data_IF_452402111379
#
_entry.id   IF_452402111379
#
_cell.length_a   1.000
_cell.length_b   1.000
_cell.length_c   1.000
_cell.angle_alpha   90.00
_cell.angle_beta   90.00
_cell.angle_gamma   90.00
#
_symmetry.space_group_name_H-M   'P 1'
#
loop_
_entity.id
_entity.type
_entity.pdbx_description
1 polymer ?
#
# COMPACT_ATOMS: atom_id res chain seq x y z
N UNK A 1 -11.78 13.91 12.10
CA UNK A 1 -12.77 14.77 12.50
C UNK A 1 -14.28 13.43 13.02
N UNK A 2 -14.55 12.63 12.22
CA UNK A 2 -14.91 11.89 13.09
C UNK A 2 -14.69 10.69 14.11
N UNK A 3 -13.59 10.26 13.79
CA UNK A 3 -12.97 9.36 14.81
C UNK A 3 -13.10 10.37 16.56
N UNK A 4 -13.27 11.12 16.37
CA UNK A 4 -13.12 12.11 17.83
C UNK A 4 -14.01 11.53 18.96
N UNK A 5 -15.34 11.15 18.70
CA UNK A 5 -16.28 10.62 19.88
C UNK A 5 -15.67 8.95 20.09
N UNK A 6 -14.78 8.68 19.17
CA UNK A 6 -14.59 7.05 19.80
C UNK A 6 -13.39 7.33 20.15
N UNK A 7 -12.72 8.32 20.13
CA UNK A 7 -11.42 8.52 20.28
C UNK A 7 -11.70 9.05 22.36
N UNK A 8 -12.99 9.75 22.53
CA UNK A 8 -13.22 9.97 23.73
C UNK A 8 -14.04 8.85 24.00
N UNK A 9 -15.12 8.06 23.73
CA UNK A 9 -15.58 6.45 24.14
C UNK A 9 -14.24 5.46 24.71
N UNK A 10 -13.14 4.96 24.18
CA UNK A 10 -12.45 4.49 24.76
C UNK A 10 -11.01 4.61 25.25
N UNK A 11 -11.10 5.95 26.16
CA UNK A 11 -10.45 6.64 27.04
C UNK A 11 -9.07 7.27 26.57
N UNK A 12 -8.80 8.80 26.13
CA UNK A 12 -8.35 9.48 26.32
C UNK A 12 -7.04 10.00 27.41
N UNK A 13 -7.78 8.98 28.13
CA UNK A 13 -7.31 8.91 29.30
C UNK A 13 -6.04 8.18 29.54
N UNK A 14 -5.61 7.34 28.90
CA UNK A 14 -3.98 6.49 29.06
C UNK A 14 -3.16 7.48 29.24
N UNK A 15 -1.72 7.53 30.03
CA UNK A 15 -0.99 8.20 30.08
C UNK A 15 -0.09 7.89 28.72
N UNK A 16 -0.23 8.39 27.59
CA UNK A 16 0.58 8.12 26.14
C UNK A 16 1.99 8.55 26.45
N UNK A 17 2.76 7.32 26.83
CA UNK A 17 4.61 7.29 26.63
C UNK A 17 4.95 8.54 25.67
N UNK A 18 5.85 9.03 25.89
CA UNK A 18 7.08 9.50 24.70
C UNK A 18 6.86 8.87 23.46
N UNK A 19 7.39 7.64 23.98
CA UNK A 19 7.08 6.52 22.92
C UNK A 19 5.86 6.05 21.85
N UNK A 20 5.22 6.04 22.73
CA UNK A 20 3.73 5.78 21.46
C UNK A 20 3.74 7.22 20.54
N UNK A 21 3.62 8.21 21.58
CA UNK A 21 3.93 9.46 20.55
C UNK A 21 4.21 9.53 19.08
N UNK A 22 5.83 8.79 19.70
CA UNK A 22 7.10 8.78 18.75
C UNK A 22 6.45 7.44 17.62
N UNK A 23 6.11 6.68 17.59
CA UNK A 23 5.33 6.09 17.00
C UNK A 23 4.36 6.32 16.08
N UNK A 24 3.81 7.23 17.00
CA UNK A 24 2.29 7.60 15.63
C UNK A 24 3.09 8.53 14.88
N UNK A 25 3.92 9.75 15.06
CA UNK A 25 4.75 10.66 14.36
C UNK A 25 5.53 9.55 13.31
N UNK A 26 6.09 8.69 13.57
CA UNK A 26 6.87 7.81 12.39
C UNK A 26 5.83 7.31 11.81
N UNK A 27 4.75 6.79 11.91
CA UNK A 27 3.44 6.01 11.23
C UNK A 27 2.83 7.32 10.38
N UNK A 28 2.66 8.37 10.59
CA UNK A 28 2.13 9.48 9.79
C UNK A 28 3.27 9.62 9.00
N UNK A 29 4.29 10.32 9.39
CA UNK A 29 5.40 11.01 8.60
C UNK A 29 5.95 9.59 7.58
N UNK A 30 6.26 8.73 7.96
CA UNK A 30 6.92 7.69 7.32
C UNK A 30 6.28 7.68 5.95
N UNK A 31 5.38 6.44 6.37
CA UNK A 31 4.55 5.23 5.52
C UNK A 31 3.68 5.92 4.47
N UNK A 32 3.08 7.19 5.43
CA UNK A 32 2.38 8.05 4.40
C UNK A 32 2.65 9.09 4.08
N UNK A 33 3.43 10.28 4.60
CA UNK A 33 3.37 11.66 4.13
C UNK A 33 4.65 11.70 2.81
N UNK A 34 5.56 10.74 3.60
CA UNK A 34 7.02 10.57 2.83
C UNK A 34 6.96 9.53 1.76
N UNK A 35 6.26 8.59 2.19
CA UNK A 35 5.86 7.68 0.80
C UNK A 35 4.83 8.37 -0.26
N UNK A 36 4.03 8.84 -0.01
CA UNK A 36 2.87 9.36 -1.11
C UNK A 36 3.79 10.62 -1.20
N UNK A 37 4.50 11.51 -0.74
CA UNK A 37 4.95 12.58 -1.19
C UNK A 37 6.04 12.04 -2.49
N UNK A 38 6.86 11.26 -2.39
CA UNK A 38 7.29 10.56 -3.19
C UNK A 38 7.11 9.92 -4.17
N UNK A 39 5.73 9.11 -3.98
CA UNK A 39 4.73 8.53 -4.61
C UNK A 39 4.35 9.67 -5.85
N UNK A 40 3.74 10.65 -5.26
CA UNK A 40 2.93 11.78 -6.47
C UNK A 40 4.31 12.86 -6.99
N UNK A 41 5.35 13.02 -6.36
CA UNK A 41 6.84 13.51 -7.38
C UNK A 41 7.27 12.25 -8.17
N UNK A 42 6.97 11.01 -8.60
CA UNK A 42 7.30 10.57 -8.97
C UNK A 42 6.58 10.09 -10.08
N UNK A 43 5.37 10.22 -9.81
CA UNK A 43 4.37 10.36 -10.86
C UNK A 43 4.09 11.52 -11.90
N UNK A 44 4.77 12.85 -11.38
CA UNK A 44 5.46 13.83 -12.39
C UNK A 44 6.27 13.76 -13.42
N UNK A 45 7.18 12.55 -13.11
CA UNK A 45 8.46 12.13 -13.95
C UNK A 45 8.20 11.01 -14.58
N UNK A 46 7.20 10.42 -14.64
CA UNK A 46 7.43 8.72 -15.12
C UNK A 46 6.15 8.40 -15.68
N UNK A 47 6.00 7.96 -16.47
CA UNK A 47 5.05 7.32 -18.19
C UNK A 47 4.19 5.99 -17.33
N UNK A 48 3.04 5.98 -17.37
CA UNK A 48 1.95 4.82 -17.23
C UNK A 48 2.79 3.68 -16.97
N UNK A 49 3.44 3.02 -17.43
CA UNK A 49 4.30 1.71 -17.23
C UNK A 49 5.13 1.49 -16.24
N UNK A 50 5.35 2.85 -15.09
CA UNK A 50 6.22 2.59 -13.91
C UNK A 50 5.47 2.80 -12.72
N UNK A 51 3.93 2.96 -12.82
CA UNK A 51 3.16 3.11 -12.26
C UNK A 51 2.51 1.36 -12.29
N UNK A 52 2.31 0.99 -13.24
CA UNK A 52 2.34 -0.06 -13.28
C UNK A 52 2.75 -1.56 -12.94
N UNK A 53 4.28 -1.16 -12.81
CA UNK A 53 5.28 -2.05 -12.44
C UNK A 53 5.04 -1.38 -10.72
N UNK A 54 4.72 -0.28 -10.40
CA UNK A 54 5.25 -0.20 -8.59
C UNK A 54 3.96 -0.46 -8.44
N UNK A 55 2.57 -0.73 -8.86
CA UNK A 55 1.27 -1.90 -8.39
C UNK A 55 1.64 -3.16 -8.49
N UNK A 56 2.13 -3.48 -9.34
CA UNK A 56 2.92 -4.83 -9.62
C UNK A 56 3.73 -5.61 -7.84
N UNK A 57 4.73 -4.19 -7.76
CA UNK A 57 6.15 -4.29 -7.16
C UNK A 57 5.10 -4.76 -5.48
N UNK A 58 4.07 -3.26 -4.88
CA UNK A 58 3.69 -3.24 -3.75
C UNK A 58 3.07 -4.54 -3.91
N UNK A 59 2.30 -5.25 -3.86
CA UNK A 59 1.66 -6.54 -2.88
C UNK A 59 2.80 -7.95 -3.15
N UNK A 60 3.59 -8.06 -4.34
CA UNK A 60 4.50 -8.96 -3.63
C UNK A 60 5.84 -8.35 -2.53
N UNK A 61 6.14 -7.10 -2.58
CA UNK A 61 7.08 -6.92 -1.44
C UNK A 61 5.97 -7.14 -0.29
N UNK A 62 4.68 -6.95 0.11
CA UNK A 62 4.46 -6.77 0.86
C UNK A 62 3.87 -8.34 1.71
N UNK A 63 3.79 -9.16 0.76
CA UNK A 63 3.75 -10.57 0.64
C UNK A 63 5.32 -11.22 1.30
N UNK A 64 6.09 -10.80 0.46
CA UNK A 64 7.74 -11.45 1.15
C UNK A 64 7.94 -10.31 2.66
N UNK A 65 7.45 -9.19 2.83
CA UNK A 65 7.92 -9.04 4.38
C UNK A 65 6.85 -9.59 5.51
N UNK A 66 5.07 -10.25 5.41
CA UNK A 66 4.73 -10.63 5.86
C UNK A 66 4.73 -12.46 6.10
N UNK A 67 5.78 -12.80 5.47
CA UNK A 67 6.42 -14.12 5.48
C UNK A 67 8.06 -14.05 6.07
N UNK A 68 8.67 -13.21 5.39
CA UNK A 68 10.05 -12.85 6.30
C UNK A 68 10.31 -12.51 7.44
N UNK A 69 9.16 -11.71 7.98
CA UNK A 69 9.10 -10.80 9.32
C UNK A 69 8.15 -10.92 10.28
N UNK A 70 7.23 -11.69 9.42
CA UNK A 70 6.06 -11.92 10.48
C UNK A 70 5.95 -13.45 10.69
N UNK A 71 6.59 -14.12 10.45
CA UNK A 71 7.04 -15.46 10.39
C UNK A 71 5.40 -16.71 10.42
N UNK A 72 4.09 -15.90 10.11
CA UNK A 72 3.19 -16.32 9.05
C UNK A 72 3.56 -17.62 8.13
N UNK A 73 3.40 -18.91 8.52
CA UNK A 73 2.70 -20.17 8.26
C UNK A 73 1.74 -20.07 6.38
N UNK A 74 2.15 -19.70 5.25
CA UNK A 74 0.89 -18.83 4.51
C UNK A 74 -0.13 -20.24 4.79
N UNK A 75 -1.22 -19.68 5.14
CA UNK A 75 -2.13 -20.71 5.10
C UNK A 75 -3.04 -20.53 3.67
N UNK A 76 -3.67 -21.34 3.21
CA UNK A 76 -3.97 -21.93 2.13
C UNK A 76 -4.76 -20.68 1.27
N UNK A 77 -5.54 -20.11 2.24
CA UNK A 77 -6.30 -18.84 2.00
C UNK A 77 -5.20 -17.82 1.60
N UNK A 78 -4.28 -17.42 2.50
CA UNK A 78 -3.29 -16.44 2.03
C UNK A 78 -2.74 -16.90 0.71
N UNK A 79 -2.32 -18.07 0.44
CA UNK A 79 -2.09 -18.14 -1.33
C UNK A 79 -2.71 -17.90 -2.08
N UNK A 80 -4.13 -18.49 -1.90
CA UNK A 80 -4.95 -18.37 -2.48
C UNK A 80 -5.38 -16.62 -2.66
N UNK A 81 -5.55 -15.50 -1.71
CA UNK A 81 -5.39 -14.68 -2.27
C UNK A 81 -4.32 -13.45 -2.83
N UNK A 82 -2.89 -14.37 -2.52
CA UNK A 82 -1.89 -13.90 -3.30
C UNK A 82 -2.16 -13.81 -4.73
N UNK A 83 -2.72 -15.53 -5.41
CA UNK A 83 -2.82 -15.77 -6.64
C UNK A 83 -4.07 -15.15 -7.58
N UNK A 84 -4.98 -15.19 -6.90
CA UNK A 84 -6.27 -14.05 -7.03
C UNK A 84 -6.04 -12.54 -7.41
N UNK A 85 -5.16 -12.21 -6.61
CA UNK A 85 -4.17 -10.71 -6.48
C UNK A 85 -3.71 -10.69 -7.49
N UNK A 86 -2.40 -11.43 -7.85
CA UNK A 86 -1.46 -11.36 -9.13
C UNK A 86 -2.36 -11.89 -9.91
N UNK A 87 -3.54 -12.75 -10.39
CA UNK A 87 -3.87 -13.23 -11.55
C UNK A 87 -5.08 -11.34 -11.88
N UNK A 88 -5.65 -10.86 -10.83
CA UNK A 88 -6.46 -9.34 -11.17
C UNK A 88 -5.12 -8.51 -11.47
N UNK A 89 -4.20 -7.95 -11.24
CA UNK A 89 -3.08 -7.29 -11.55
C UNK A 89 -2.40 -7.71 -13.29
N UNK A 90 -2.23 -9.05 -13.24
CA UNK A 90 -2.09 -9.17 -14.41
C UNK A 90 -3.03 -9.24 -15.71
N UNK A 91 -4.36 -9.30 -15.63
CA UNK A 91 -5.52 -8.86 -16.33
C UNK A 91 -5.69 -7.46 -16.37
N UNK A 92 -5.66 -6.33 -15.70
CA UNK A 92 -5.70 -5.43 -15.59
C UNK A 92 -4.18 -4.26 -16.54
N UNK A 93 -3.28 -5.18 -16.26
CA UNK A 93 -1.80 -4.86 -17.33
C UNK A 93 -2.27 -5.59 -18.58
N UNK A 94 -3.04 -6.34 -19.15
CA UNK A 94 -3.74 -6.98 -20.03
C UNK A 94 -4.51 -5.75 -20.92
N UNK A 95 -5.88 -5.14 -20.10
CA UNK A 95 -6.37 -4.33 -20.48
C UNK A 95 -5.37 -3.26 -21.10
N UNK A 96 -5.56 -2.83 -20.26
CA UNK A 96 -4.40 -1.17 -20.24
C UNK A 96 -3.41 -1.28 -21.62
N UNK A 97 -2.65 -2.54 -21.81
CA UNK A 97 -2.09 -2.60 -23.28
C UNK A 97 -2.85 -2.86 -24.56
N UNK A 98 -4.29 -3.64 -24.95
CA UNK A 98 -5.23 -3.11 -25.29
C UNK A 98 -5.86 -1.78 -25.55
N UNK A 99 -5.66 -0.65 -24.68
CA UNK A 99 -6.43 0.15 -24.50
C UNK A 99 -5.49 1.56 -25.23
N UNK A 100 -4.15 1.19 -25.31
CA UNK A 100 -2.58 1.53 -26.30
C UNK A 100 -3.40 1.45 -27.97
N UNK A 101 -4.50 1.28 -28.62
CA UNK A 101 -4.34 1.78 -29.87
C UNK A 101 -5.32 3.46 -29.97
N UNK A 102 -4.73 4.30 -30.90
CA UNK A 102 -5.10 5.41 -31.77
C UNK A 102 -4.89 6.48 -30.74
N UNK A 103 -3.44 7.53 -30.57
CA UNK A 103 -3.08 8.09 -30.87
C UNK A 103 -2.34 8.63 -32.16
N UNK A 104 -3.00 8.00 -32.92
CA UNK A 104 -2.97 8.65 -34.31
C UNK A 104 -2.66 10.43 -33.94
N UNK A 105 -1.63 10.73 -35.19
CA UNK A 105 -0.84 10.07 -36.60
C UNK A 105 -0.57 11.65 -37.30
#
# INVERSE_FOLDING_TARGET
MCLLPFALAEGLGGAYTAGTVGWLIYLGAVPSALAYGLFFAGLAHVRAATASVVALLEPVVAAVIAVAFLGERLSAAAVAGTVVLLGAVAALVATEAEYEPAATG
#
